data_IF_669516613250
#
_entry.id   IF_669516613250
#
_cell.length_a   1.000
_cell.length_b   1.000
_cell.length_c   1.000
_cell.angle_alpha   90.00
_cell.angle_beta   90.00
_cell.angle_gamma   90.00
#
_symmetry.space_group_name_H-M   'P 1'
#
loop_
_entity.id
_entity.type
_entity.pdbx_description
1 polymer ?
#
# COMPACT_ATOMS: atom_id res chain seq x y z
N UNK A 1 -15.39 12.66 15.20
CA UNK A 1 -14.09 12.60 15.86
C UNK A 1 -14.50 12.42 17.17
N UNK A 2 -14.40 13.48 17.82
CA UNK A 2 -14.51 14.19 18.93
C UNK A 2 -15.52 13.49 19.98
N UNK A 3 -16.48 12.97 19.24
CA UNK A 3 -17.65 12.79 20.15
C UNK A 3 -18.21 11.15 20.20
N UNK A 4 -16.89 10.48 19.20
CA UNK A 4 -17.23 9.02 19.22
C UNK A 4 -16.93 8.25 20.55
N UNK A 5 -17.63 7.51 20.90
CA UNK A 5 -17.43 7.29 22.08
C UNK A 5 -16.27 5.96 22.67
N UNK A 6 -15.81 5.51 21.18
CA UNK A 6 -15.06 4.19 21.29
C UNK A 6 -13.28 4.81 20.92
N UNK A 7 -13.31 6.17 20.81
CA UNK A 7 -12.13 7.20 20.87
C UNK A 7 -11.37 7.23 21.91
N UNK A 8 -10.34 6.53 21.69
CA UNK A 8 -9.65 6.62 23.30
C UNK A 8 -8.92 7.92 23.82
N UNK A 9 -9.22 8.89 24.84
CA UNK A 9 -9.19 9.82 25.06
C UNK A 9 -7.80 10.13 25.60
N UNK A 10 -7.00 9.12 26.41
CA UNK A 10 -6.36 8.95 27.35
C UNK A 10 -4.79 9.42 26.80
N UNK A 11 -3.85 9.64 27.92
CA UNK A 11 -2.23 9.83 27.34
C UNK A 11 -1.91 8.46 26.64
N UNK A 12 -1.21 8.73 25.54
CA UNK A 12 -0.27 7.51 25.17
C UNK A 12 0.18 6.50 26.19
N UNK A 13 -0.05 5.55 26.24
CA UNK A 13 0.36 3.98 26.86
C UNK A 13 2.06 4.19 26.80
N UNK A 14 3.03 4.07 28.17
CA UNK A 14 4.61 4.27 27.99
C UNK A 14 4.93 2.91 27.13
N UNK A 15 4.22 1.85 27.31
CA UNK A 15 4.79 0.27 27.09
C UNK A 15 4.39 0.73 25.43
N UNK A 16 2.96 0.85 25.12
CA UNK A 16 2.86 1.02 23.36
C UNK A 16 3.70 1.93 22.93
N UNK A 17 3.96 3.41 23.32
CA UNK A 17 4.87 4.32 22.77
C UNK A 17 6.16 3.71 22.56
N UNK A 18 6.59 2.64 23.03
CA UNK A 18 8.28 1.67 23.08
C UNK A 18 7.52 1.13 22.12
N UNK A 19 6.67 0.46 22.63
CA UNK A 19 6.56 -0.75 21.23
C UNK A 19 6.60 0.03 19.79
N UNK A 20 6.22 1.01 19.54
CA UNK A 20 5.57 1.82 18.39
C UNK A 20 6.95 2.26 17.81
N UNK A 21 7.85 2.86 18.64
CA UNK A 21 9.54 3.03 18.47
C UNK A 21 10.08 2.31 17.82
N UNK A 22 10.58 1.07 18.73
CA UNK A 22 11.46 -0.56 18.21
C UNK A 22 10.37 -0.62 17.22
N UNK A 23 9.53 -0.75 16.78
CA UNK A 23 8.98 -1.64 15.90
C UNK A 23 9.28 -0.36 14.51
N UNK A 24 8.94 1.23 14.41
CA UNK A 24 9.40 1.81 13.30
C UNK A 24 10.67 2.09 12.96
N UNK A 25 12.10 1.86 14.62
CA UNK A 25 13.27 1.62 13.91
C UNK A 25 13.82 0.17 13.31
N UNK A 26 13.40 -0.70 13.72
CA UNK A 26 13.27 -2.11 13.15
C UNK A 26 12.94 -1.81 11.48
N UNK A 27 11.83 -1.58 11.56
CA UNK A 27 11.29 -1.32 10.30
C UNK A 27 12.13 -0.36 9.23
N UNK A 28 12.61 0.75 9.46
CA UNK A 28 13.24 0.99 8.63
C UNK A 28 14.80 0.69 8.21
N UNK A 29 15.26 -0.18 9.40
CA UNK A 29 16.34 -0.79 8.92
C UNK A 29 16.22 -1.77 7.59
N UNK A 30 15.29 -2.07 7.31
CA UNK A 30 14.75 -3.70 6.42
C UNK A 30 14.10 -2.98 5.33
N UNK A 31 13.91 -1.85 5.00
CA UNK A 31 12.92 -1.31 4.15
C UNK A 31 13.67 -1.88 2.52
N UNK A 32 15.05 -2.30 2.59
CA UNK A 32 15.54 -2.17 1.59
C UNK A 32 15.01 -4.37 1.32
N UNK A 33 14.59 -4.88 2.43
CA UNK A 33 13.39 -6.29 2.12
C UNK A 33 12.33 -5.75 1.11
N UNK A 34 11.89 -5.04 1.19
CA UNK A 34 10.52 -5.13 0.50
C UNK A 34 11.08 -5.24 -1.51
N UNK A 35 10.36 -6.24 -1.86
CA UNK A 35 10.61 -6.51 -2.89
C UNK A 35 9.94 -6.79 -4.26
N UNK A 36 8.45 -6.54 -3.61
CA UNK A 36 6.95 -6.62 -3.49
C UNK A 36 6.71 -5.33 -4.64
N UNK A 37 5.81 -5.54 -5.79
CA UNK A 37 5.30 -3.87 -6.61
C UNK A 37 4.32 -3.34 -5.54
N UNK A 38 4.68 -2.30 -5.34
CA UNK A 38 3.94 -1.14 -4.50
C UNK A 38 3.71 0.08 -5.12
N UNK A 39 2.64 0.97 -4.36
CA UNK A 39 2.41 2.01 -4.27
C UNK A 39 2.42 3.03 -3.44
N UNK A 40 3.12 4.02 -2.71
CA UNK A 40 3.18 4.70 -1.96
C UNK A 40 2.57 6.20 -1.76
N UNK A 41 1.54 6.45 -1.57
CA UNK A 41 0.18 8.42 -1.91
C UNK A 41 1.22 8.51 -0.34
N UNK A 42 1.46 9.85 -0.02
CA UNK A 42 1.18 10.54 0.68
C UNK A 42 0.83 11.84 0.93
N UNK A 43 0.19 12.78 2.43
CA UNK A 43 -0.33 14.35 1.93
C UNK A 43 1.04 14.61 2.67
N UNK A 44 1.17 16.22 1.26
CA UNK A 44 1.94 16.97 1.89
C UNK A 44 2.23 17.90 2.71
N UNK A 45 0.94 17.43 3.80
CA UNK A 45 0.86 18.39 4.52
C UNK A 45 0.58 17.62 6.31
N UNK A 46 1.10 16.24 5.83
CA UNK A 46 0.27 15.11 7.25
C UNK A 46 1.62 15.54 8.43
N UNK A 47 1.12 15.79 9.29
CA UNK A 47 1.38 15.83 10.50
C UNK A 47 1.40 14.62 11.86
N UNK A 48 0.92 13.50 10.89
CA UNK A 48 0.94 12.67 12.15
C UNK A 48 2.21 11.46 11.16
N UNK A 49 2.23 11.13 10.41
CA UNK A 49 3.38 10.90 9.32
C UNK A 49 4.41 11.64 9.16
N UNK A 50 5.67 11.13 8.69
CA UNK A 50 6.62 12.53 8.33
C UNK A 50 6.50 11.95 6.58
N UNK A 51 6.38 12.78 5.44
CA UNK A 51 6.97 12.38 3.67
C UNK A 51 7.75 11.96 3.59
N UNK A 52 9.36 12.32 4.35
CA UNK A 52 10.32 11.88 3.83
C UNK A 52 10.65 10.62 4.51
N UNK A 53 10.06 9.44 5.36
CA UNK A 53 9.78 8.20 5.29
C UNK A 53 9.32 7.67 4.05
N UNK A 54 8.24 8.22 3.99
CA UNK A 54 7.32 7.47 2.25
C UNK A 54 8.77 7.72 1.28
N UNK A 55 9.61 8.89 1.18
CA UNK A 55 10.43 8.71 0.36
C UNK A 55 11.40 8.10 0.55
N UNK A 56 11.81 7.90 1.37
CA UNK A 56 12.82 7.20 2.07
C UNK A 56 12.63 5.42 1.57
N UNK A 57 11.12 4.68 2.17
CA UNK A 57 11.14 3.66 1.46
C UNK A 57 11.07 3.27 -0.39
N UNK A 58 10.67 4.33 -0.80
CA UNK A 58 10.69 4.18 -2.30
C UNK A 58 11.68 4.23 -2.64
N UNK A 59 12.93 5.02 -2.24
CA UNK A 59 14.51 4.75 -2.44
C UNK A 59 14.81 3.74 -1.73
N UNK A 60 14.97 3.17 -1.08
CA UNK A 60 15.70 2.12 -0.83
C UNK A 60 14.92 0.67 -0.75
N UNK A 61 14.04 0.40 -1.02
CA UNK A 61 13.26 -0.76 -1.23
C UNK A 61 13.85 -1.47 -2.47
N UNK A 62 14.04 -2.86 -2.51
CA UNK A 62 14.60 -3.67 -3.34
C UNK A 62 13.72 -3.45 -4.85
N UNK A 63 12.04 -3.56 -4.69
CA UNK A 63 11.04 -3.34 -5.37
C UNK A 63 11.35 -2.95 -6.95
N UNK A 64 11.49 -3.28 -7.98
CA UNK A 64 11.55 -2.73 -9.67
C UNK A 64 10.62 -1.95 -9.68
N UNK A 65 9.37 -2.31 -9.30
CA UNK A 65 7.81 -1.62 -9.64
C UNK A 65 7.49 -1.39 -8.28
N UNK A 66 7.79 -0.11 -8.06
CA UNK A 66 7.58 1.19 -6.92
C UNK A 66 7.21 1.91 -7.62
N UNK A 67 5.69 2.98 -7.12
CA UNK A 67 5.56 4.59 -7.28
C UNK A 67 5.29 5.41 -6.43
N UNK A 68 5.49 6.15 -6.31
CA UNK A 68 5.31 7.36 -4.96
C UNK A 68 4.49 8.64 -5.81
N UNK A 69 3.52 8.43 -4.88
CA UNK A 69 2.78 10.29 -5.32
C UNK A 69 2.51 10.81 -4.04
N UNK A 70 3.05 12.17 -4.18
CA UNK A 70 3.00 12.96 -3.11
C UNK A 70 1.62 13.77 -3.59
N UNK A 71 1.18 14.19 -2.52
CA UNK A 71 -0.45 15.55 -2.51
C UNK A 71 -0.33 16.11 -2.00
N UNK A 72 0.40 17.46 -2.52
CA UNK A 72 0.22 18.93 -1.71
C UNK A 72 -0.73 19.29 -1.29
N UNK A 73 -0.78 19.84 -0.35
CA UNK A 73 -1.84 20.43 0.65
C UNK A 73 -2.90 19.57 1.32
N UNK A 74 -2.72 18.23 1.33
CA UNK A 74 -3.16 17.17 1.89
C UNK A 74 -2.88 17.03 2.76
N UNK A 75 -3.79 15.92 3.63
CA UNK A 75 -2.89 15.67 5.30
C UNK A 75 -2.99 14.08 4.89
N UNK A 76 -2.95 13.45 6.45
CA UNK A 76 -2.82 12.02 6.84
C UNK A 76 -4.22 10.91 6.00
N UNK A 77 -5.08 11.46 6.59
CA UNK A 77 -6.09 10.47 6.06
C UNK A 77 -6.66 10.61 4.16
N UNK A 78 -5.57 10.36 3.87
CA UNK A 78 -5.95 10.56 2.18
C UNK A 78 -7.51 10.03 1.72
N UNK A 79 -8.20 8.60 2.42
CA UNK A 79 -9.19 8.00 1.84
C UNK A 79 -10.87 8.61 2.61
N UNK A 80 -10.31 9.29 3.45
CA UNK A 80 -11.91 9.39 4.51
C UNK A 80 -11.77 10.73 5.03
N UNK A 81 -10.40 11.30 5.80
CA UNK A 81 -10.29 12.37 6.29
C UNK A 81 -9.98 13.77 5.12
N UNK A 82 -10.02 13.88 3.96
CA UNK A 82 -9.76 14.92 3.18
C UNK A 82 -11.22 15.82 2.53
N UNK A 83 -10.69 16.12 1.62
CA UNK A 83 -12.56 16.89 1.15
C UNK A 83 -12.62 15.56 -0.43
N UNK A 84 -13.94 15.71 -0.16
CA UNK A 84 -14.66 14.78 -1.57
C UNK A 84 -13.84 14.38 -2.66
N UNK A 85 -13.42 15.59 -3.13
CA UNK A 85 -12.60 16.14 -4.41
C UNK A 85 -11.13 15.16 -4.45
N UNK A 86 -10.62 15.56 -3.23
CA UNK A 86 -9.40 14.98 -3.21
C UNK A 86 -9.06 13.31 -3.18
N UNK A 87 -10.68 13.23 -2.03
CA UNK A 87 -10.53 11.69 -2.47
C UNK A 87 -10.62 10.70 -3.15
N UNK A 88 -11.61 11.55 -4.35
CA UNK A 88 -11.72 11.18 -5.94
C UNK A 88 -10.34 11.27 -6.25
N UNK A 89 -9.49 12.18 -6.75
CA UNK A 89 -8.28 12.49 -7.08
C UNK A 89 -7.57 10.97 -6.24
N UNK A 90 -7.47 10.51 -5.39
CA UNK A 90 -6.47 9.63 -4.25
C UNK A 90 -7.13 8.10 -4.75
N UNK A 91 -8.74 8.09 -4.97
CA UNK A 91 -9.04 6.64 -5.44
C UNK A 91 -8.76 6.30 -7.08
N UNK A 92 -8.71 7.64 -7.89
CA UNK A 92 -8.89 7.52 -9.17
C UNK A 92 -7.00 6.86 -9.60
N UNK A 93 -6.36 7.73 -8.71
CA UNK A 93 -4.63 6.94 -8.76
C UNK A 93 -4.69 5.44 -8.36
N UNK A 94 -5.03 5.32 -7.12
CA UNK A 94 -5.26 3.60 -7.08
C UNK A 94 -5.26 2.81 -7.98
N UNK A 95 -7.10 3.04 -8.35
CA UNK A 95 -7.79 2.52 -9.34
C UNK A 95 -6.65 2.43 -10.38
N UNK A 96 -6.70 3.32 -11.24
CA UNK A 96 -5.44 3.33 -12.24
C UNK A 96 -4.18 2.57 -12.17
N UNK A 97 -3.40 2.77 -11.16
CA UNK A 97 -1.98 1.78 -10.52
C UNK A 97 -2.64 0.34 -10.70
N UNK A 98 -3.72 0.23 -10.16
CA UNK A 98 -3.93 -1.44 -10.45
C UNK A 98 -4.39 -2.02 -11.78
N UNK A 99 -4.88 -0.41 -12.44
CA UNK A 99 -5.73 -1.70 -13.64
C UNK A 99 -4.20 -1.71 -14.79
N UNK A 100 -3.29 -1.20 -14.74
CA UNK A 100 -2.14 -1.25 -15.44
C UNK A 100 -1.63 -2.53 -14.89
N UNK A 101 -1.61 -2.77 -13.71
CA UNK A 101 -0.93 -4.40 -13.34
C UNK A 101 -2.45 -5.60 -13.69
N UNK A 102 -3.27 -4.99 -13.68
CA UNK A 102 -4.05 -6.45 -13.71
C UNK A 102 -4.72 -6.69 -15.23
N UNK A 103 -4.63 -5.05 -16.25
CA UNK A 103 -5.13 -5.77 -17.33
C UNK A 103 -4.63 -6.42 -18.47
N UNK A 104 -2.98 -6.89 -17.88
CA UNK A 104 -2.45 -7.94 -18.47
C UNK A 104 -2.14 -9.18 -17.54
N UNK A 105 -3.48 -9.64 -16.64
CA UNK A 105 -3.80 -10.79 -15.81
C UNK A 105 -2.75 -11.80 -16.43
N UNK A 106 -2.43 -12.44 -16.27
CA UNK A 106 -1.53 -13.91 -17.06
C UNK A 106 -2.06 -14.51 -17.74
N UNK A 107 -2.94 -14.25 -18.72
CA UNK A 107 -3.84 -15.17 -19.37
C UNK A 107 -3.49 -16.21 -20.26
N UNK A 108 -1.96 -15.64 -20.24
CA UNK A 108 -0.99 -16.69 -20.86
C UNK A 108 -0.68 -17.99 -20.40
N UNK A 109 -0.22 -17.79 -19.11
CA UNK A 109 0.04 -18.75 -18.46
C UNK A 109 -1.22 -19.47 -17.59
N UNK A 110 -2.05 -18.37 -17.08
CA UNK A 110 -3.36 -19.53 -16.43
C UNK A 110 -4.04 -20.09 -18.19
N UNK A 111 -4.30 -19.89 -18.98
CA UNK A 111 -4.30 -20.48 -20.40
C UNK A 111 -3.53 -21.77 -20.36
N UNK A 112 -2.42 -21.40 -20.21
CA UNK A 112 -1.43 -22.51 -21.16
C UNK A 112 -1.46 -23.68 -19.69
N UNK A 113 -1.30 -23.32 -18.17
CA UNK A 113 -1.93 -24.31 -17.27
C UNK A 113 -3.32 -24.81 -17.25
N UNK A 114 -4.24 -23.80 -17.51
CA UNK A 114 -5.66 -25.03 -18.32
C UNK A 114 -5.40 -26.07 -18.88
N UNK A 115 -4.83 -25.68 -20.32
CA UNK A 115 -4.65 -26.94 -21.13
C UNK A 115 -4.00 -27.77 -20.94
N UNK A 116 -3.22 -27.62 -20.31
CA UNK A 116 -2.27 -28.80 -19.46
C UNK A 116 -3.08 -29.34 -18.93
N UNK A 117 -3.86 -29.08 -17.67
CA UNK A 117 -4.88 -29.58 -16.93
C UNK A 117 -5.93 -30.63 -17.74
N UNK A 118 -6.25 -29.79 -18.65
CA UNK A 118 -7.50 -30.64 -20.21
C UNK A 118 -6.84 -31.53 -20.23
N UNK A 119 -5.44 -31.55 -21.07
CA UNK A 119 -4.72 -32.56 -21.32
C UNK A 119 -4.50 -33.89 -20.81
N UNK A 120 -4.04 -33.24 -19.54
CA UNK A 120 -3.97 -34.58 -18.18
C UNK A 120 -5.16 -35.23 -18.11
N UNK A 121 -6.32 -35.07 -18.32
CA UNK A 121 -7.71 -35.47 -17.98
C UNK A 121 -8.00 -36.06 -18.88
N UNK A 122 -7.95 -35.79 -20.06
CA UNK A 122 -8.49 -36.63 -20.96
C UNK A 122 -7.24 -38.16 -21.18
N UNK A 123 -6.31 -37.90 -20.46
CA UNK A 123 -5.29 -38.66 -20.83
C UNK A 123 -5.52 -40.17 -19.91
N UNK A 124 -6.05 -39.82 -18.72
CA UNK A 124 -6.02 -40.29 -17.58
C UNK A 124 -7.41 -41.19 -17.96
N UNK A 125 -8.15 -40.90 -19.29
CA UNK A 125 -9.41 -41.42 -19.30
C UNK A 125 -9.76 -42.66 -20.42
N UNK A 126 -8.44 -42.44 -21.63
CA UNK A 126 -7.94 -44.14 -22.31
C UNK A 126 -7.23 -44.61 -21.53
#
# INVERSE_FOLDING_TARGET
VRANPYCYKGRLRLNTANELLNTSLEVEQRLHEVSFPFLVLHGGEDKVTDKAVSQQLYNDAASSDKSFKLYPGMWHGLLYGELPENIEIVFADIISWLNQRSEFGNSRLERELKLQDDEILISKQK
#
